data_IF_589679798575
#
_entry.id   IF_589679798575
#
_cell.length_a   1.000
_cell.length_b   1.000
_cell.length_c   1.000
_cell.angle_alpha   90.00
_cell.angle_beta   90.00
_cell.angle_gamma   90.00
#
_symmetry.space_group_name_H-M   'P 1'
#
loop_
_entity.id
_entity.type
_entity.pdbx_description
1 polymer ?
#
# COMPACT_ATOMS: atom_id res chain seq x y z
N UNK A 1 -5.94 -27.93 -1.47
CA UNK A 1 -5.24 -28.86 -1.63
C UNK A 1 -4.91 -28.52 0.33
N UNK A 2 -4.87 -29.77 1.28
CA UNK A 2 -4.53 -29.15 2.27
C UNK A 2 -3.16 -28.27 2.92
N UNK A 3 -3.53 -27.66 3.43
CA UNK A 3 -1.74 -26.80 4.14
C UNK A 3 -1.61 -27.49 5.18
N UNK A 4 -0.06 -27.91 4.62
CA UNK A 4 0.16 -28.98 5.18
C UNK A 4 1.15 -28.94 6.43
N UNK A 5 1.45 -27.60 6.91
CA UNK A 5 2.15 -27.41 8.07
C UNK A 5 1.66 -26.14 8.68
N UNK A 6 1.62 -27.06 10.55
CA UNK A 6 0.71 -25.68 11.13
C UNK A 6 1.43 -24.82 11.98
N UNK A 7 1.30 -23.19 12.14
CA UNK A 7 2.10 -22.55 12.02
C UNK A 7 3.34 -22.87 13.26
N UNK A 8 2.88 -23.82 13.97
CA UNK A 8 3.83 -24.36 15.13
C UNK A 8 4.99 -24.98 14.93
N UNK A 9 4.87 -25.37 13.60
CA UNK A 9 5.51 -26.18 13.19
C UNK A 9 7.43 -25.44 12.16
N UNK A 10 6.82 -23.96 11.96
CA UNK A 10 7.78 -23.32 11.28
C UNK A 10 8.89 -22.74 12.34
N UNK A 11 7.56 -22.35 13.63
CA UNK A 11 8.87 -21.86 14.89
C UNK A 11 9.64 -22.71 15.67
N UNK A 12 9.24 -24.03 15.48
CA UNK A 12 10.70 -24.92 15.89
C UNK A 12 11.74 -24.99 14.96
N UNK A 13 11.40 -24.67 14.14
CA UNK A 13 12.50 -24.59 12.79
C UNK A 13 13.34 -23.47 12.75
N UNK A 14 14.93 -23.19 12.39
CA UNK A 14 15.77 -22.29 12.60
C UNK A 14 15.35 -20.94 12.00
N UNK A 15 14.95 -21.49 10.45
CA UNK A 15 14.66 -20.37 9.28
C UNK A 15 13.70 -19.03 10.15
N UNK A 16 12.87 -19.29 10.55
CA UNK A 16 11.58 -17.99 11.39
C UNK A 16 12.97 -17.56 12.71
N UNK A 17 13.67 -18.09 13.50
CA UNK A 17 14.67 -17.46 14.28
C UNK A 17 15.41 -16.64 13.64
N UNK A 18 16.29 -17.37 12.39
CA UNK A 18 17.39 -16.04 11.62
C UNK A 18 16.85 -15.07 10.86
N UNK A 19 15.56 -15.33 10.47
CA UNK A 19 14.70 -14.02 9.91
C UNK A 19 14.52 -12.65 10.42
N UNK A 20 13.96 -13.15 12.12
CA UNK A 20 13.68 -12.23 13.05
C UNK A 20 15.15 -11.70 13.77
N UNK A 21 15.79 -12.28 13.55
CA UNK A 21 17.65 -11.69 14.36
C UNK A 21 17.97 -11.12 12.95
N UNK A 22 17.64 -11.40 11.68
CA UNK A 22 18.51 -10.47 10.40
C UNK A 22 17.61 -9.50 10.14
N UNK A 23 16.33 -9.20 10.55
CA UNK A 23 15.79 -8.24 10.82
C UNK A 23 15.79 -7.03 11.77
N UNK A 24 16.21 -7.77 12.77
CA UNK A 24 16.66 -7.02 13.82
C UNK A 24 18.14 -5.80 13.64
N UNK A 25 18.94 -6.64 13.38
CA UNK A 25 20.25 -6.52 12.66
C UNK A 25 20.03 -5.23 11.77
N UNK A 26 19.36 -5.57 10.38
CA UNK A 26 19.04 -4.39 9.94
C UNK A 26 18.28 -3.26 10.38
N UNK A 27 16.95 -3.29 11.23
CA UNK A 27 16.93 -2.17 12.14
C UNK A 27 18.43 -1.25 12.78
N UNK A 28 18.86 -2.00 13.64
CA UNK A 28 20.33 -1.48 13.80
C UNK A 28 20.81 -0.88 12.94
N UNK A 29 21.34 -1.51 11.78
CA UNK A 29 21.94 -0.63 10.73
C UNK A 29 21.09 0.52 9.93
N UNK A 30 19.73 0.53 9.93
CA UNK A 30 18.84 1.36 9.15
C UNK A 30 19.32 2.63 10.37
N UNK A 31 19.12 2.59 11.63
CA UNK A 31 19.46 3.78 12.21
C UNK A 31 20.51 4.68 11.95
N UNK A 32 21.69 3.92 11.31
CA UNK A 32 22.24 4.65 10.53
C UNK A 32 22.54 4.96 9.26
N UNK A 33 21.81 4.75 8.55
CA UNK A 33 21.20 4.91 7.38
C UNK A 33 20.16 5.40 7.10
N UNK A 34 19.08 5.96 6.96
CA UNK A 34 18.02 6.46 6.70
C UNK A 34 17.25 5.78 5.56
N UNK A 35 18.22 5.42 4.11
CA UNK A 35 17.48 5.58 3.28
C UNK A 35 17.61 3.38 3.06
N UNK A 36 18.81 2.90 4.11
CA UNK A 36 18.29 1.45 4.30
C UNK A 36 17.07 1.19 5.37
N UNK A 37 16.46 2.13 5.91
CA UNK A 37 15.13 1.81 6.48
C UNK A 37 13.96 1.22 5.95
N UNK A 38 14.21 1.56 4.42
CA UNK A 38 13.38 0.88 3.35
C UNK A 38 13.78 -0.69 3.70
N UNK A 39 14.86 -1.13 3.33
CA UNK A 39 14.63 -3.02 3.39
C UNK A 39 14.34 -3.74 4.97
N UNK A 40 14.35 -3.09 6.40
CA UNK A 40 13.93 -3.72 7.51
C UNK A 40 12.63 -3.35 7.41
N UNK A 41 12.09 -1.90 6.50
CA UNK A 41 10.42 -2.22 6.45
C UNK A 41 9.94 -3.04 5.84
N UNK A 42 10.45 -3.15 4.26
CA UNK A 42 9.52 -4.35 3.56
C UNK A 42 10.11 -5.84 3.87
N UNK A 43 11.22 -5.88 4.86
CA UNK A 43 10.84 -7.21 5.56
C UNK A 43 9.99 -7.83 6.91
N UNK A 44 9.69 -6.46 7.51
CA UNK A 44 8.43 -6.40 8.46
C UNK A 44 7.25 -7.13 7.44
N UNK A 45 7.26 -6.56 6.16
CA UNK A 45 5.59 -6.56 5.82
C UNK A 45 5.35 -8.12 5.37
N UNK A 46 7.10 -8.55 4.54
CA UNK A 46 6.40 -9.92 4.61
C UNK A 46 6.25 -11.02 5.83
N UNK A 47 6.95 -10.62 6.57
CA UNK A 47 6.73 -11.29 7.99
C UNK A 47 5.32 -10.97 8.07
N UNK A 48 5.07 -9.97 8.46
CA UNK A 48 3.39 -9.67 9.03
C UNK A 48 2.43 -10.53 8.08
N UNK A 49 2.57 -10.56 6.69
CA UNK A 49 2.01 -11.04 5.92
C UNK A 49 2.30 -12.42 5.89
N UNK A 50 3.03 -13.57 6.11
CA UNK A 50 3.17 -14.63 6.30
C UNK A 50 1.92 -14.75 8.11
N UNK A 51 2.29 -13.96 8.88
CA UNK A 51 1.51 -14.79 9.66
C UNK A 51 0.38 -14.01 9.94
N UNK A 52 -0.13 -13.06 9.23
CA UNK A 52 -1.78 -13.00 8.79
C UNK A 52 -2.16 -13.40 7.91
N UNK A 53 -1.11 -14.77 7.09
CA UNK A 53 -1.77 -15.73 5.89
C UNK A 53 -2.36 -17.03 6.77
N UNK A 54 -1.45 -17.76 8.34
CA UNK A 54 -1.50 -18.48 8.73
C UNK A 54 -2.53 -18.35 9.91
N UNK A 55 -2.85 -17.11 10.31
CA UNK A 55 -3.77 -16.93 11.28
C UNK A 55 -5.40 -16.24 11.09
N UNK A 56 -5.67 -16.06 10.09
CA UNK A 56 -6.71 -15.59 9.54
C UNK A 56 -7.41 -17.01 8.57
N UNK A 57 -9.07 -17.35 8.56
CA UNK A 57 -9.45 -18.03 8.34
C UNK A 57 -9.85 -18.19 6.48
N UNK A 58 -9.57 -19.37 6.17
CA UNK A 58 -10.34 -19.64 4.39
C UNK A 58 -11.02 -18.44 3.62
N UNK A 59 -11.88 -18.19 4.37
CA UNK A 59 -13.03 -17.13 3.84
C UNK A 59 -12.59 -15.77 3.68
N UNK A 60 -11.64 -15.23 3.94
CA UNK A 60 -11.02 -13.57 3.76
C UNK A 60 -9.71 -14.07 2.99
N UNK A 61 -9.66 -14.94 2.09
CA UNK A 61 -8.59 -15.12 1.29
C UNK A 61 -8.12 -13.84 0.46
N UNK A 62 -9.10 -13.51 -0.58
CA UNK A 62 -8.97 -13.32 -1.73
C UNK A 62 -8.55 -11.24 -1.18
N UNK A 63 -9.56 -11.21 -0.12
CA UNK A 63 -9.30 -9.35 0.48
C UNK A 63 -8.57 -9.44 1.23
N UNK A 64 -7.64 -10.64 1.80
CA UNK A 64 -6.88 -10.52 3.21
C UNK A 64 -5.26 -10.69 1.78
N UNK A 65 -5.30 -11.22 0.79
CA UNK A 65 -4.47 -11.18 -0.05
C UNK A 65 -4.59 -10.15 -1.45
N UNK A 66 -5.37 -9.38 -1.40
CA UNK A 66 -5.22 -7.83 -1.62
C UNK A 66 -4.70 -6.85 -0.90
N UNK A 67 -5.31 -7.05 0.29
CA UNK A 67 -3.87 -6.28 2.00
C UNK A 67 -3.06 -6.37 1.86
N UNK A 68 -2.38 -8.02 1.58
CA UNK A 68 -0.90 -8.52 1.73
C UNK A 68 -0.08 -7.86 0.53
N UNK A 69 -0.56 -8.17 -0.72
CA UNK A 69 -0.49 -7.76 -2.04
C UNK A 69 0.04 -6.46 -2.25
N UNK A 70 -0.84 -5.46 -2.16
CA UNK A 70 -1.02 -3.96 -1.55
C UNK A 70 0.44 -3.44 -0.95
N UNK A 71 0.31 -4.11 0.67
CA UNK A 71 1.17 -3.88 1.15
C UNK A 71 2.78 -3.98 0.59
N UNK A 72 2.82 -4.40 -0.57
CA UNK A 72 4.44 -4.79 -1.13
C UNK A 72 4.29 -3.87 -2.28
N UNK A 73 3.04 -3.83 -3.27
CA UNK A 73 2.98 -3.54 -4.50
C UNK A 73 1.44 -2.98 -4.37
N UNK A 74 0.57 -1.98 -4.32
CA UNK A 74 -0.66 -1.46 -4.67
C UNK A 74 -0.70 -1.54 -5.86
N UNK A 75 -0.07 -0.94 -7.20
CA UNK A 75 0.11 -1.46 -8.36
C UNK A 75 0.21 -2.68 -8.70
N UNK A 76 0.57 -3.54 -8.38
CA UNK A 76 0.70 -5.18 -8.64
C UNK A 76 -0.50 -5.09 -8.54
N UNK A 77 -1.47 -5.43 -7.83
CA UNK A 77 -2.26 -5.90 -7.18
C UNK A 77 -3.26 -5.74 -7.98
N UNK A 78 -3.13 -3.97 -8.67
CA UNK A 78 -4.28 -3.76 -9.20
C UNK A 78 -4.25 -4.19 -10.94
N UNK A 79 -2.92 -4.40 -11.06
CA UNK A 79 -2.45 -4.54 -13.13
C UNK A 79 -3.17 -6.17 -12.62
N UNK A 80 -2.76 -6.94 -11.95
CA UNK A 80 -3.38 -8.27 -11.34
C UNK A 80 -4.32 -8.56 -11.63
N UNK A 81 -5.12 -8.22 -10.66
CA UNK A 81 -6.68 -8.09 -10.35
C UNK A 81 -7.65 -7.93 -11.53
N UNK A 82 -7.19 -6.52 -12.70
CA UNK A 82 -7.92 -5.83 -13.43
C UNK A 82 -7.61 -6.09 -14.77
N UNK A 83 -6.51 -7.25 -14.85
CA UNK A 83 -6.87 -7.27 -16.10
C UNK A 83 -6.31 -8.97 -16.34
N UNK A 84 -5.83 -10.10 -15.70
CA UNK A 84 -5.28 -11.19 -15.46
C UNK A 84 -6.79 -11.92 -15.65
N UNK A 85 -7.21 -12.90 -16.71
CA UNK A 85 -8.28 -13.94 -17.26
C UNK A 85 -8.75 -14.90 -15.86
N UNK A 86 -7.53 -14.78 -15.22
CA UNK A 86 -8.11 -16.30 -13.41
C UNK A 86 -9.20 -15.43 -12.88
N UNK A 87 -8.80 -13.71 -13.29
CA UNK A 87 -10.11 -12.86 -12.16
C UNK A 87 -11.51 -12.28 -12.63
N UNK A 88 -11.61 -13.02 -14.59
CA UNK A 88 -12.84 -12.36 -14.74
C UNK A 88 -14.00 -13.04 -14.18
N UNK A 89 -13.86 -14.15 -13.77
CA UNK A 89 -15.21 -14.79 -13.58
C UNK A 89 -15.43 -14.26 -11.81
N UNK A 90 -14.50 -13.71 -11.50
CA UNK A 90 -14.52 -13.06 -9.78
C UNK A 90 -15.89 -12.12 -9.98
N UNK A 91 -16.51 -12.93 -8.68
CA UNK A 91 -18.05 -11.65 -8.40
C UNK A 91 -16.56 -10.19 -8.31
N UNK A 92 -17.52 -8.73 -9.06
CA UNK A 92 -17.30 -7.69 -8.82
C UNK A 92 -17.44 -6.86 -7.56
N UNK A 93 -18.33 -7.54 -6.33
CA UNK A 93 -17.59 -7.46 -5.05
C UNK A 93 -16.54 -7.48 -4.21
N UNK A 94 -16.14 -8.51 -4.75
CA UNK A 94 -14.63 -9.31 -3.41
C UNK A 94 -13.47 -8.65 -5.09
N UNK A 95 -13.40 -8.43 -6.15
CA UNK A 95 -12.57 -7.82 -6.78
C UNK A 95 -12.31 -6.58 -6.39
N UNK A 96 -13.74 -5.42 -5.90
CA UNK A 96 -13.62 -4.40 -5.65
C UNK A 96 -13.05 -3.85 -3.81
N UNK A 97 -13.72 -4.96 -2.85
CA UNK A 97 -13.02 -5.58 -1.76
C UNK A 97 -11.53 -5.56 -1.63
N UNK A 98 -11.11 -6.47 -2.73
CA UNK A 98 -9.35 -6.76 -2.68
C UNK A 98 -8.96 -5.66 -2.83
N UNK A 99 -9.34 -4.72 -4.36
CA UNK A 99 -8.61 -3.44 -4.70
C UNK A 99 -8.77 -2.69 -3.62
N UNK A 100 -9.60 -2.02 -2.56
CA UNK A 100 -10.04 -1.62 -1.68
C UNK A 100 -8.78 -1.89 -0.45
N UNK A 101 -8.69 -2.85 -0.24
CA UNK A 101 -8.04 -3.53 1.19
C UNK A 101 -6.48 -3.38 0.64
N UNK A 102 -6.22 -3.48 -0.78
CA UNK A 102 -4.64 -2.79 -1.23
C UNK A 102 -4.55 -1.70 -0.75
N UNK A 103 -5.32 -0.35 -1.28
CA UNK A 103 -5.50 0.84 -1.07
C UNK A 103 -5.81 1.27 0.24
N UNK A 104 -6.23 0.38 1.37
CA UNK A 104 -5.90 1.10 2.87
C UNK A 104 -4.71 0.26 3.72
N UNK A 105 -4.61 -0.68 3.03
CA UNK A 105 -2.42 -1.78 2.85
C UNK A 105 -1.69 0.00 2.92
N UNK A 106 -1.72 0.17 1.51
CA UNK A 106 -0.61 1.37 1.02
C UNK A 106 -0.84 2.22 1.87
N UNK A 107 -1.55 2.74 2.25
CA UNK A 107 -1.91 3.98 3.44
C UNK A 107 -1.71 3.91 4.69
N UNK A 108 -1.78 2.53 5.02
CA UNK A 108 -0.99 2.04 6.33
C UNK A 108 0.17 2.05 6.25
N UNK A 109 0.66 1.82 5.42
CA UNK A 109 1.92 1.46 4.99
C UNK A 109 2.79 3.58 4.55
N UNK A 110 2.51 4.05 4.28
CA UNK A 110 2.70 5.45 4.57
C UNK A 110 2.55 6.23 5.41
N UNK A 111 1.66 5.71 6.50
CA UNK A 111 1.29 6.13 7.92
C UNK A 111 2.61 5.64 8.75
N UNK A 112 3.02 4.37 8.49
CA UNK A 112 4.18 4.08 9.10
C UNK A 112 5.31 4.72 8.82
N UNK A 113 5.50 4.50 7.25
CA UNK A 113 6.52 5.41 7.52
C UNK A 113 7.19 6.66 7.65
N UNK A 114 6.10 7.50 7.83
CA UNK A 114 5.66 9.02 8.42
C UNK A 114 6.32 8.50 9.95
N UNK A 115 5.45 7.81 10.73
CA UNK A 115 6.04 7.33 12.02
C UNK A 115 7.13 7.31 12.21
N UNK A 116 7.75 6.22 11.60
CA UNK A 116 9.03 5.99 11.71
C UNK A 116 10.40 6.64 11.28
N UNK A 117 10.14 7.74 10.06
CA UNK A 117 11.23 7.99 9.64
C UNK A 117 11.10 9.90 10.24
N UNK A 118 9.96 10.27 11.15
CA UNK A 118 10.05 11.43 11.89
C UNK A 118 10.12 11.01 12.96
N UNK A 119 11.03 11.76 13.94
CA UNK A 119 11.50 11.69 15.22
C UNK A 119 10.70 12.83 15.96
N UNK A 120 9.95 13.68 15.34
CA UNK A 120 9.39 14.53 15.87
C UNK A 120 8.42 15.38 14.96
N UNK A 121 7.47 14.82 13.92
CA UNK A 121 6.44 15.47 13.26
C UNK A 121 5.01 15.93 14.33
N UNK A 122 4.38 17.13 13.66
CA UNK A 122 3.86 17.20 14.50
C UNK A 122 2.36 16.70 13.85
N UNK A 123 1.17 16.38 14.32
CA UNK A 123 -0.12 15.74 14.25
C UNK A 123 -0.73 15.86 12.87
N UNK A 124 -0.46 17.08 11.99
CA UNK A 124 -1.02 17.56 11.38
C UNK A 124 -0.74 16.83 9.93
N UNK A 125 0.39 16.22 9.88
CA UNK A 125 1.08 15.33 8.65
C UNK A 125 0.41 14.22 8.29
N UNK A 126 0.18 13.58 9.74
CA UNK A 126 -0.97 12.32 9.31
C UNK A 126 -2.40 12.59 8.60
N UNK A 127 -2.79 14.10 9.04
CA UNK A 127 -4.16 14.05 8.39
C UNK A 127 -4.57 13.60 7.14
N UNK A 128 -3.88 13.69 6.25
CA UNK A 128 -4.07 13.48 4.91
C UNK A 128 -4.59 11.84 4.55
N UNK A 129 -3.63 11.21 5.23
CA UNK A 129 -3.27 9.84 5.08
C UNK A 129 -4.19 8.98 6.06
N UNK A 130 -4.91 9.87 7.35
CA UNK A 130 -5.38 9.16 7.83
C UNK A 130 -6.87 9.44 7.58
N UNK A 131 -7.60 10.12 7.16
CA UNK A 131 -9.02 10.94 6.77
C UNK A 131 -9.11 9.88 5.28
N UNK A 132 -8.35 9.82 4.33
CA UNK A 132 -8.11 8.81 3.25
C UNK A 132 -8.52 7.63 3.70
N UNK A 133 -7.87 6.94 4.36
CA UNK A 133 -8.00 5.40 5.24
C UNK A 133 -9.10 5.38 5.70
N UNK A 134 -10.08 6.06 6.95
CA UNK A 134 -10.73 5.98 7.39
C UNK A 134 -11.71 6.29 6.17
N UNK A 135 -12.25 6.88 5.00
CA UNK A 135 -12.63 6.98 3.97
C UNK A 135 -12.71 5.68 3.13
N UNK A 136 -11.83 4.51 3.00
CA UNK A 136 -11.83 3.52 2.80
C UNK A 136 -12.43 2.38 3.50
N UNK A 137 -12.01 2.53 4.84
CA UNK A 137 -12.33 1.73 5.55
C UNK A 137 -14.17 1.72 5.79
N UNK A 138 -14.79 2.87 5.87
CA UNK A 138 -15.95 3.10 5.42
C UNK A 138 -16.66 2.80 4.36
N UNK A 139 -15.88 2.87 3.08
CA UNK A 139 -16.69 2.32 1.71
C UNK A 139 -16.59 0.86 2.14
N UNK A 140 -15.17 0.08 2.58
CA UNK A 140 -15.52 -1.38 2.67
C UNK A 140 -16.54 -1.77 3.53
N UNK A 141 -17.07 -1.30 4.87
CA UNK A 141 -17.72 -1.68 5.39
C UNK A 141 -19.10 -1.69 4.73
N UNK A 142 -19.79 -0.19 4.32
CA UNK A 142 -20.62 0.32 3.23
C UNK A 142 -20.69 -1.33 1.93
N UNK A 143 -19.55 -1.38 1.28
CA UNK A 143 -19.62 -2.51 0.53
C UNK A 143 -20.28 -3.65 1.15
N UNK A 144 -19.44 -4.21 2.52
CA UNK A 144 -19.54 -5.64 2.77
C UNK A 144 -21.74 -5.67 3.61
N UNK A 145 -21.73 -4.34 3.87
CA UNK A 145 -23.33 -4.13 4.25
C UNK A 145 -23.92 -4.47 3.04
N UNK A 146 -24.15 -3.43 2.33
CA UNK A 146 -25.10 -3.65 0.99
C UNK A 146 -25.08 -5.11 0.74
N UNK A 147 -25.95 -5.51 0.77
CA UNK A 147 -26.86 -7.35 0.25
C UNK A 147 -27.47 -6.76 -1.13
N UNK A 148 -26.61 -7.45 -2.24
CA UNK A 148 -26.83 -7.68 -3.40
C UNK A 148 -28.16 -6.91 -4.14
N UNK A 149 -27.87 -6.06 -4.16
CA UNK A 149 -28.95 -5.56 -5.08
C UNK A 149 -28.06 -4.42 -6.14
N UNK A 150 -27.02 -3.79 -5.52
CA UNK A 150 -25.87 -3.24 -7.06
C UNK A 150 -25.28 -3.95 -7.73
N UNK A 151 -24.85 -5.44 -6.63
CA UNK A 151 -23.50 -6.19 -7.60
C UNK A 151 -25.01 -7.57 -8.04
N UNK A 152 -25.54 -7.72 -8.98
CA UNK A 152 -26.20 -8.72 -9.04
C UNK A 152 -25.34 -10.24 -9.44
N UNK A 153 -24.92 -11.08 -8.38
CA UNK A 153 -24.76 -11.97 -8.52
C UNK A 153 -25.00 -12.99 -9.34
N UNK A 154 -24.37 -13.27 -10.59
CA UNK A 154 -24.22 -14.86 -11.08
C UNK A 154 -23.66 -15.51 -10.70
N UNK A 155 -24.71 -16.27 -9.18
CA UNK A 155 -23.68 -17.63 -8.55
C UNK A 155 -23.27 -18.52 -9.34
N UNK A 156 -22.38 -18.58 -9.99
CA UNK A 156 -21.67 -19.94 -9.54
C UNK A 156 -19.97 -19.90 -9.43
N UNK A 157 -19.54 -20.59 -8.79
CA UNK A 157 -18.19 -21.02 -8.20
C UNK A 157 -17.87 -20.19 -6.89
N UNK A 158 -17.55 -21.19 -6.21
CA UNK A 158 -16.82 -20.58 -4.84
C UNK A 158 -15.77 -19.96 -5.25
N UNK A 159 -14.90 -19.19 -5.02
CA UNK A 159 -13.65 -18.90 -5.58
C UNK A 159 -12.97 -19.62 -5.20
N UNK A 160 -12.50 -20.26 -6.11
CA UNK A 160 -11.52 -21.45 -5.85
C UNK A 160 -10.40 -20.92 -6.54
N UNK A 161 -9.84 -19.36 -6.73
CA UNK A 161 -8.75 -18.69 -7.12
C UNK A 161 -7.95 -18.51 -5.75
N UNK A 162 -7.39 -19.50 -5.41
CA UNK A 162 -5.69 -19.35 -4.31
C UNK A 162 -5.24 -18.30 -5.61
N UNK A 163 -4.63 -17.25 -5.64
CA UNK A 163 -3.50 -16.44 -5.87
C UNK A 163 -2.46 -17.36 -5.40
N UNK A 164 -1.36 -17.89 -5.98
CA UNK A 164 -0.81 -19.08 -5.36
C UNK A 164 0.49 -18.58 -4.54
N UNK A 165 0.09 -17.55 -3.74
CA UNK A 165 1.05 -17.48 -2.42
C UNK A 165 0.98 -17.71 -1.69
N UNK A 166 2.07 -19.31 -2.13
CA UNK A 166 2.91 -20.17 -1.27
C UNK A 166 3.38 -19.62 -0.76
N UNK A 167 3.06 -18.96 0.46
CA UNK A 167 4.22 -18.26 1.48
C UNK A 167 4.31 -19.47 2.42
N UNK A 168 5.37 -20.25 2.15
CA UNK A 168 6.10 -21.06 2.91
C UNK A 168 6.78 -20.17 3.92
N UNK A 169 8.08 -19.38 3.54
CA UNK A 169 8.72 -18.75 4.36
C UNK A 169 8.54 -17.45 5.11
N UNK A 170 8.94 -17.29 5.88
CA UNK A 170 8.20 -15.83 6.34
C UNK A 170 8.75 -15.05 5.90
N UNK A 171 9.99 -14.49 5.41
CA UNK A 171 10.23 -13.48 4.68
C UNK A 171 10.78 -14.23 3.53
N UNK A 172 10.75 -14.00 2.11
CA UNK A 172 11.47 -14.04 1.15
C UNK A 172 12.61 -13.18 0.57
N UNK A 173 13.94 -13.02 1.43
CA UNK A 173 15.30 -12.32 0.80
C UNK A 173 14.97 -11.45 0.06
N UNK A 174 15.33 -12.77 -1.20
CA UNK A 174 15.27 -12.12 -2.59
C UNK A 174 14.63 -11.40 -3.26
N UNK A 175 12.86 -11.36 -2.69
CA UNK A 175 11.60 -10.61 -3.21
C UNK A 175 12.43 -9.39 -2.19
N UNK A 176 12.26 -9.26 -1.16
CA UNK A 176 13.10 -8.44 -0.45
C UNK A 176 13.85 -7.35 -0.85
N UNK A 177 14.76 -7.91 -1.47
CA UNK A 177 16.25 -7.70 -2.44
C UNK A 177 15.54 -7.01 -3.58
N UNK A 178 14.62 -7.16 -4.28
CA UNK A 178 14.07 -6.97 -6.08
C UNK A 178 13.61 -5.55 -5.62
N UNK A 179 12.43 -5.50 -4.60
CA UNK A 179 11.44 -4.28 -3.54
C UNK A 179 12.53 -3.27 -3.71
N UNK A 180 13.23 -3.48 -2.71
CA UNK A 180 14.02 -2.82 -2.28
C UNK A 180 14.79 -1.70 -3.39
N UNK A 181 15.74 -2.78 -4.28
CA UNK A 181 16.48 -2.10 -5.19
C UNK A 181 15.54 -1.31 -6.09
N UNK A 182 14.08 -1.73 -6.56
CA UNK A 182 12.92 -1.44 -7.44
C UNK A 182 12.65 0.20 -6.90
N UNK A 183 12.31 0.35 -5.30
CA UNK A 183 12.27 1.20 -4.42
C UNK A 183 13.27 2.50 -4.42
N UNK A 184 14.54 1.98 -4.29
CA UNK A 184 15.93 2.49 -3.92
C UNK A 184 16.08 3.12 -6.00
N UNK A 185 15.63 2.55 -6.72
CA UNK A 185 15.85 2.81 -8.41
C UNK A 185 14.92 4.47 -8.41
N UNK A 186 13.74 3.82 -7.91
CA UNK A 186 12.77 5.26 -8.07
C UNK A 186 13.04 6.29 -7.29
N UNK A 187 13.81 6.27 -6.23
CA UNK A 187 14.36 7.25 -5.10
C UNK A 187 15.48 7.44 -6.12
N UNK A 188 15.92 6.97 -6.29
CA UNK A 188 17.68 7.59 -7.30
C UNK A 188 16.97 8.03 -8.99
N UNK A 189 15.81 7.93 -9.24
CA UNK A 189 15.60 8.41 -10.64
C UNK A 189 14.66 9.76 -10.19
N UNK A 190 13.84 10.01 -9.05
CA UNK A 190 13.51 11.04 -8.65
C UNK A 190 14.28 12.28 -8.06
N UNK A 191 15.90 12.16 -7.44
CA UNK A 191 16.88 12.55 -7.11
C UNK A 191 17.59 13.62 -8.56
N UNK A 192 18.05 12.29 -9.79
CA UNK A 192 18.21 12.75 -10.80
C UNK A 192 17.68 13.55 -11.91
N UNK A 193 15.96 13.25 -11.85
CA UNK A 193 14.92 14.20 -12.49
C UNK A 193 14.86 15.50 -11.81
N UNK A 194 14.96 15.63 -10.52
CA UNK A 194 15.56 17.18 -9.69
C UNK A 194 16.78 17.61 -9.94
N UNK A 195 17.92 16.99 -10.05
CA UNK A 195 19.06 18.17 -9.99
C UNK A 195 19.62 17.87 -10.88
N UNK A 196 19.28 17.09 -12.70
CA UNK A 196 19.96 17.00 -13.62
C UNK A 196 19.11 17.64 -14.67
N UNK A 197 17.79 17.41 -14.36
CA UNK A 197 16.25 17.93 -15.43
C UNK A 197 16.14 19.16 -15.30
N UNK A 198 16.00 19.83 -14.03
CA UNK A 198 15.70 21.04 -13.11
C UNK A 198 14.19 21.04 -13.15
N UNK A 199 13.54 19.98 -13.32
CA UNK A 199 11.87 19.65 -12.85
C UNK A 199 11.90 20.24 -11.10
N UNK A 200 9.88 20.58 -11.33
CA UNK A 200 9.94 21.09 -10.19
C UNK A 200 10.01 20.10 -8.93
N UNK A 201 9.95 20.31 -8.21
CA UNK A 201 9.85 18.96 -6.54
C UNK A 201 8.51 18.47 -6.90
N UNK A 202 7.19 19.23 -7.17
CA UNK A 202 6.22 19.20 -7.17
C UNK A 202 5.76 18.10 -8.47
N UNK A 203 6.36 18.60 -9.41
CA UNK A 203 6.62 17.69 -10.78
C UNK A 203 6.96 15.96 -10.73
N UNK A 204 8.14 16.43 -10.04
CA UNK A 204 8.81 14.85 -9.84
C UNK A 204 8.25 14.01 -8.95
N UNK A 205 7.51 14.80 -8.03
CA UNK A 205 7.00 13.90 -7.17
C UNK A 205 5.59 13.07 -7.57
N UNK A 206 4.97 14.68 -8.64
CA UNK A 206 3.70 13.74 -8.42
C UNK A 206 3.86 12.72 -9.89
N UNK A 207 4.82 12.57 -10.91
CA UNK A 207 5.50 11.57 -11.95
C UNK A 207 6.14 10.73 -11.20
N UNK A 208 6.58 10.19 -10.71
CA UNK A 208 7.02 9.33 -9.94
C UNK A 208 5.99 8.79 -8.70
N UNK A 209 5.05 9.42 -8.69
CA UNK A 209 4.22 8.95 -7.42
C UNK A 209 2.73 8.14 -7.96
N UNK A 210 2.54 8.15 -9.41
CA UNK A 210 2.07 7.52 -10.65
C UNK A 210 2.54 5.33 -10.05
N UNK A 211 3.45 5.55 -10.07
CA UNK A 211 4.13 3.82 -9.96
C UNK A 211 4.11 3.68 -7.91
N UNK A 212 4.35 3.68 -7.14
CA UNK A 212 3.65 3.73 -5.90
C UNK A 212 4.44 4.58 -4.71
N UNK A 213 3.08 4.94 -4.13
CA UNK A 213 3.30 6.12 -3.12
C UNK A 213 4.05 5.83 -1.85
N UNK A 214 4.25 5.01 -1.68
CA UNK A 214 5.05 4.45 -0.25
C UNK A 214 6.57 4.89 -0.83
N UNK A 215 7.02 4.42 -1.82
CA UNK A 215 8.27 4.56 -2.13
C UNK A 215 8.60 6.39 -2.20
N UNK A 216 8.19 6.94 -2.91
CA UNK A 216 8.63 8.28 -2.57
C UNK A 216 8.12 9.04 -1.74
N UNK A 217 7.20 8.43 -0.48
CA UNK A 217 7.09 8.89 0.54
C UNK A 217 7.99 9.14 1.73
N UNK A 218 8.57 7.72 1.31
CA UNK A 218 10.11 7.63 1.70
C UNK A 218 11.54 8.57 1.19
N UNK A 219 11.35 8.59 -0.44
CA UNK A 219 12.09 9.55 -0.80
C UNK A 219 11.60 10.97 -0.56
N UNK A 220 10.67 11.85 -0.36
CA UNK A 220 10.82 12.91 0.34
C UNK A 220 10.68 12.92 1.85
N UNK A 221 10.66 12.53 2.82
CA UNK A 221 11.02 12.07 4.00
C UNK A 221 12.43 12.19 4.57
N UNK A 222 13.27 11.30 3.11
CA UNK A 222 14.34 10.71 3.65
C UNK A 222 15.54 12.17 3.43
N UNK A 223 15.26 13.14 2.05
CA UNK A 223 15.97 13.73 1.20
C UNK A 223 15.89 15.53 1.98
N UNK A 224 14.42 15.38 2.29
CA UNK A 224 13.85 17.00 2.14
C UNK A 224 13.75 17.01 4.29
N UNK A 225 15.29 17.22 5.06
CA UNK A 225 14.92 18.05 5.75
C UNK A 225 13.67 18.11 6.63
N UNK A 226 13.09 17.54 8.02
CA UNK A 226 11.45 17.58 8.29
C UNK A 226 11.92 18.93 9.30
N UNK A 227 11.54 20.41 8.62
CA UNK A 227 11.35 21.07 9.13
C UNK A 227 9.75 20.81 9.50
N UNK A 228 9.23 21.24 11.02
CA UNK A 228 7.72 20.94 11.29
C UNK A 228 7.10 22.43 10.45
N UNK A 229 7.35 23.45 9.86
CA UNK A 229 6.92 24.99 9.43
C UNK A 229 7.00 24.38 7.97
N UNK A 230 7.21 23.31 7.39
CA UNK A 230 7.35 23.48 5.94
C UNK A 230 5.70 23.01 5.04
N UNK A 231 5.01 23.90 5.14
CA UNK A 231 3.86 23.80 4.42
C UNK A 231 4.28 23.41 3.22
N UNK A 232 5.45 23.51 2.25
CA UNK A 232 5.76 22.67 1.03
C UNK A 232 5.69 20.99 1.20
N UNK A 233 6.08 20.15 2.58
CA UNK A 233 5.60 19.04 2.70
C UNK A 233 4.64 18.18 2.89
N UNK A 234 3.53 19.37 3.33
CA UNK A 234 1.95 19.19 3.25
C UNK A 234 1.81 19.28 2.03
N UNK A 235 1.85 20.02 1.11
CA UNK A 235 1.96 20.37 -0.41
C UNK A 235 2.17 18.77 -1.04
N UNK A 236 3.41 18.19 -0.73
CA UNK A 236 4.29 17.05 -1.53
C UNK A 236 3.28 15.71 -1.14
N UNK A 237 2.97 15.78 0.36
CA UNK A 237 2.00 14.90 0.67
C UNK A 237 0.87 14.17 -0.36
N UNK A 238 0.21 15.63 -0.25
CA UNK A 238 -0.80 15.79 -0.97
C UNK A 238 -1.16 15.35 -2.61
N UNK A 239 0.31 15.74 -3.24
CA UNK A 239 0.90 15.45 -4.34
C UNK A 239 0.69 13.84 -4.30
N UNK A 240 1.33 13.12 -3.53
CA UNK A 240 1.68 11.55 -3.64
C UNK A 240 0.31 11.54 -3.64
N UNK A 241 -0.77 11.49 -2.79
CA UNK A 241 -2.42 11.30 -3.36
C UNK A 241 -2.64 11.36 -3.87
N UNK A 242 -2.99 12.11 -5.04
CA UNK A 242 -3.13 12.04 -5.57
C UNK A 242 -2.41 11.80 -7.26
N UNK A 243 -1.24 11.92 -7.04
CA UNK A 243 -0.94 10.94 -8.01
C UNK A 243 -1.17 9.24 -7.66
N UNK A 244 -1.33 9.13 -6.76
CA UNK A 244 -2.03 7.85 -6.31
C UNK A 244 -3.30 7.82 -6.98
N UNK A 245 -4.32 8.76 -6.68
CA UNK A 245 -5.32 8.74 -7.01
C UNK A 245 -5.90 8.80 -8.37
N UNK A 246 -4.96 9.98 -9.29
CA UNK A 246 -4.96 9.38 -10.73
C UNK A 246 -4.85 7.73 -11.41
N UNK A 247 -3.59 7.34 -10.75
CA UNK A 247 -2.87 5.92 -11.42
C UNK A 247 -3.98 5.31 -11.06
N UNK A 248 -4.65 4.80 -9.78
CA UNK A 248 -5.43 3.98 -9.46
C UNK A 248 -6.78 3.47 -10.54
N UNK A 249 -7.29 5.39 -10.39
CA UNK A 249 -8.21 5.49 -11.77
C UNK A 249 -8.07 4.96 -12.92
N UNK A 250 -6.76 5.64 -13.55
CA UNK A 250 -6.27 4.97 -14.96
C UNK A 250 -6.04 3.42 -14.86
N UNK A 251 -5.80 2.72 -14.15
CA UNK A 251 -5.81 1.29 -14.03
C UNK A 251 -7.16 0.72 -14.03
N UNK A 252 -8.21 1.28 -13.13
CA UNK A 252 -8.99 1.11 -13.05
C UNK A 252 -9.67 1.38 -14.28
N UNK A 253 -10.13 2.61 -15.01
CA UNK A 253 -10.41 2.60 -16.16
C UNK A 253 -9.97 1.57 -17.01
N UNK A 254 -9.01 1.54 -17.46
CA UNK A 254 -7.70 0.11 -18.22
C UNK A 254 -8.80 -1.21 -18.15
N UNK A 255 -8.74 -1.42 -17.10
CA UNK A 255 -9.12 -2.94 -16.76
C UNK A 255 -10.08 -3.17 -16.85
N UNK A 256 -9.96 -4.83 -17.47
CA UNK A 256 -11.19 -5.33 -17.90
C UNK A 256 -12.20 -6.26 -17.15
N UNK A 257 -11.95 -6.52 -16.21
CA UNK A 257 -12.40 -7.35 -15.13
C UNK A 257 -13.25 -6.65 -14.36
N UNK A 258 -13.99 -5.37 -14.24
CA UNK A 258 -14.85 -4.32 -13.36
C UNK A 258 -15.46 -3.63 -14.06
N UNK A 259 -16.82 -4.16 -14.35
CA UNK A 259 -17.64 -3.05 -15.11
C UNK A 259 -18.22 -1.76 -14.53
N UNK A 260 -18.43 -1.40 -13.13
CA UNK A 260 -18.66 -0.78 -12.74
C UNK A 260 -17.33 0.67 -12.39
N UNK A 261 -16.87 0.85 -13.13
CA UNK A 261 -15.41 1.80 -13.02
C UNK A 261 -15.67 2.65 -12.18
N UNK A 262 -16.42 3.56 -12.93
CA UNK A 262 -17.12 5.14 -12.93
C UNK A 262 -17.57 5.12 -10.81
N UNK A 263 -17.43 4.46 -10.20
CA UNK A 263 -18.35 4.15 -8.64
C UNK A 263 -16.84 3.82 -8.09
N UNK A 264 -15.97 3.16 -8.35
CA UNK A 264 -14.02 2.75 -7.66
C UNK A 264 -13.88 4.55 -8.21
N UNK A 265 -13.81 5.08 -9.46
CA UNK A 265 -13.39 6.17 -9.86
C UNK A 265 -13.80 7.52 -8.78
N UNK A 266 -15.21 7.74 -8.63
CA UNK A 266 -15.63 7.91 -7.62
C UNK A 266 -15.00 8.34 -6.60
N UNK A 267 -15.08 7.05 -5.94
CA UNK A 267 -14.72 6.57 -4.50
C UNK A 267 -13.33 7.43 -4.31
N UNK A 268 -12.39 6.96 -5.36
CA UNK A 268 -10.99 7.33 -5.25
C UNK A 268 -10.98 9.57 -5.12
N UNK A 269 -11.45 9.64 -5.68
CA UNK A 269 -11.50 11.08 -6.09
C UNK A 269 -12.28 12.00 -4.44
N UNK A 270 -13.34 11.42 -4.35
CA UNK A 270 -14.05 11.79 -2.92
C UNK A 270 -13.04 11.45 -1.61
N UNK A 271 -12.40 10.47 -1.65
CA UNK A 271 -11.18 10.40 -0.60
C UNK A 271 -10.58 10.87 -0.58
N UNK A 272 -10.18 11.33 -1.75
CA UNK A 272 -8.71 12.56 -2.29
C UNK A 272 -9.16 14.06 -1.57
N UNK A 273 -10.69 14.10 -2.11
CA UNK A 273 -11.27 15.67 -1.50
C UNK A 273 -11.19 15.61 -0.20
N UNK A 274 -11.80 14.77 0.68
CA UNK A 274 -11.91 14.79 1.77
C UNK A 274 -10.98 14.92 2.72
N UNK A 275 -9.85 14.50 2.17
CA UNK A 275 -8.38 14.59 2.97
C UNK A 275 -7.45 15.81 2.80
N UNK A 276 -7.76 16.27 1.22
CA UNK A 276 -7.38 17.80 1.16
C UNK A 276 -8.16 18.62 2.14
N UNK A 277 -9.87 18.64 2.14
CA UNK A 277 -10.81 19.53 2.92
C UNK A 277 -10.14 19.49 4.19
N UNK A 278 -9.74 18.09 4.74
CA UNK A 278 -9.55 17.89 6.27
C UNK A 278 -7.90 18.45 6.58
N UNK A 279 -7.13 18.54 5.44
CA UNK A 279 -5.79 19.10 5.72
C UNK A 279 -6.18 20.35 6.06
N UNK A 280 -6.61 21.27 4.91
CA UNK A 280 -7.19 22.74 4.83
C UNK A 280 -7.94 23.12 6.16
N UNK A 281 -8.85 22.05 6.76
CA UNK A 281 -9.77 22.83 8.16
C UNK A 281 -8.74 22.37 9.59
N UNK A 282 -7.75 21.48 9.17
CA UNK A 282 -7.02 21.45 10.62
C UNK A 282 -5.79 22.36 10.80
N UNK A 283 -5.23 22.85 9.17
CA UNK A 283 -4.49 24.06 9.48
C UNK A 283 -4.84 25.23 9.89
N UNK A 284 -5.75 25.41 9.18
CA UNK A 284 -6.42 26.69 9.88
C UNK A 284 -6.99 26.65 11.46
N UNK A 285 -7.89 25.50 11.75
CA UNK A 285 -7.62 25.59 13.45
C UNK A 285 -6.66 25.93 14.38
N UNK A 286 -5.14 25.80 13.45
CA UNK A 286 -3.67 25.53 14.15
C UNK A 286 -3.18 27.01 14.55
N UNK A 287 -3.47 27.86 13.18
CA UNK A 287 -3.13 28.88 13.38
C UNK A 287 -4.26 29.96 14.14
#
# INVERSE_FOLDING_TARGET
>A
MEHKTPLSYHFKDKHIWFDMTMLAALFVVAAYVPLLKIVPLVACLELFSFFSFHLLAKRSRFQLQGFLGGFISSTAVFLQILNDKKFASTSERDLLLTLLFALCSMLLECLFIIFFLADQLAFIFYIPFVTQLLFFITAIIYVQMQSNLLFLSNQSGQPTVDIELLIDHPINWKNVAKLSIFILGLVYAMHFIGSELGLSRGISTLLVSFFEAHAILVSVMSEWSMNPQDIDLINLLLLILLGNTISKSYLMFKGSNFSHKWIFIAMMFVGFALSVGATFFCSFLLE
#
